data_IF_397896626390
#
_entry.id   IF_397896626390
#
_cell.length_a   1.000
_cell.length_b   1.000
_cell.length_c   1.000
_cell.angle_alpha   90.00
_cell.angle_beta   90.00
_cell.angle_gamma   90.00
#
_symmetry.space_group_name_H-M   'P 1'
#
loop_
_entity.id
_entity.type
_entity.pdbx_description
1 polymer ?
#
# COMPACT_ATOMS: atom_id res chain seq x y z
N UNK A 1 -0.72 17.30 -12.14
CA UNK A 1 -1.82 16.92 -11.48
C UNK A 1 -2.16 16.08 -12.59
N UNK A 2 -2.72 16.20 -14.12
CA UNK A 2 -3.27 15.31 -14.70
C UNK A 2 -1.99 13.86 -14.96
N UNK A 3 -0.86 14.49 -14.86
CA UNK A 3 0.03 13.40 -14.80
C UNK A 3 -0.17 12.31 -14.36
N UNK A 4 -0.10 12.70 -12.89
CA UNK A 4 -0.18 11.94 -11.87
C UNK A 4 -1.62 11.07 -11.54
N UNK A 5 -2.68 11.86 -12.13
CA UNK A 5 -3.99 10.89 -12.14
C UNK A 5 -4.01 9.75 -12.78
N UNK A 6 -3.30 10.31 -14.40
CA UNK A 6 -3.31 9.38 -15.32
C UNK A 6 -2.46 7.86 -15.14
N UNK A 7 -0.92 8.38 -14.42
CA UNK A 7 -0.33 7.27 -13.96
C UNK A 7 -0.97 6.19 -12.71
N UNK A 8 -1.80 7.05 -11.95
CA UNK A 8 -3.41 5.90 -11.08
C UNK A 8 -3.69 5.07 -11.93
N UNK A 9 -4.73 6.31 -12.84
CA UNK A 9 -5.38 5.39 -14.28
C UNK A 9 -4.92 4.34 -14.49
N UNK A 10 -3.93 4.07 -14.73
CA UNK A 10 -2.91 2.99 -15.90
C UNK A 10 -2.64 2.55 -14.97
N UNK A 11 -2.57 2.23 -13.81
CA UNK A 11 -1.98 1.46 -12.71
C UNK A 11 -3.27 0.34 -12.00
N UNK A 12 -4.16 1.11 -12.01
CA UNK A 12 -5.60 0.68 -11.32
C UNK A 12 -6.17 -0.51 -13.09
N UNK A 13 -6.30 0.29 -13.79
CA UNK A 13 -6.40 -0.71 -15.30
C UNK A 13 -5.74 -1.60 -15.76
N UNK A 14 -4.32 -2.03 -15.65
CA UNK A 14 -3.69 -3.00 -15.35
C UNK A 14 -3.46 -3.74 -14.20
N UNK A 15 -3.96 -3.21 -13.26
CA UNK A 15 -4.14 -4.42 -12.14
C UNK A 15 -5.46 -4.65 -11.61
N UNK A 16 -6.62 -4.16 -12.48
CA UNK A 16 -7.70 -4.90 -12.49
C UNK A 16 -8.32 -5.86 -13.98
N UNK A 17 -7.17 -5.46 -15.16
CA UNK A 17 -7.11 -6.73 -16.11
C UNK A 17 -5.88 -7.59 -16.18
N UNK A 18 -5.17 -7.62 -14.63
CA UNK A 18 -4.08 -8.77 -14.52
C UNK A 18 -3.14 -8.69 -15.33
N UNK A 19 -3.18 -7.85 -16.39
CA UNK A 19 -1.88 -7.37 -17.26
C UNK A 19 -1.26 -6.34 -17.36
N UNK A 20 -0.12 -5.58 -18.40
CA UNK A 20 0.32 -4.27 -19.01
C UNK A 20 -1.06 -3.88 -19.76
N UNK A 21 -1.08 -2.75 -19.74
CA UNK A 21 -1.69 -2.34 -20.85
C UNK A 21 -1.07 -2.36 -22.11
N UNK A 22 -2.17 -2.68 -23.54
CA UNK A 22 -1.46 -1.92 -24.45
C UNK A 22 -1.01 -0.23 -25.28
N UNK A 23 -0.39 -0.07 -25.50
CA UNK A 23 -0.09 1.04 -26.03
C UNK A 23 -1.26 2.00 -26.75
N UNK A 24 -2.02 1.64 -27.42
CA UNK A 24 -3.11 2.11 -27.89
C UNK A 24 -4.23 2.63 -25.92
N UNK A 25 -4.52 1.28 -25.50
CA UNK A 25 -5.09 1.07 -24.17
C UNK A 25 -4.71 2.43 -23.33
N UNK A 26 -3.13 2.43 -23.18
CA UNK A 26 -2.46 3.50 -22.75
C UNK A 26 -3.22 4.81 -23.32
N UNK A 27 -2.96 4.73 -25.02
CA UNK A 27 -3.91 6.12 -25.17
C UNK A 27 -5.08 6.71 -24.61
N UNK A 28 -5.99 5.88 -24.63
CA UNK A 28 -7.35 5.71 -24.79
C UNK A 28 -7.79 6.11 -23.31
N UNK A 29 -6.96 5.25 -22.40
CA UNK A 29 -7.06 6.18 -20.91
C UNK A 29 -6.34 7.18 -20.47
N UNK A 30 -5.82 8.13 -21.36
CA UNK A 30 -4.99 9.33 -21.49
C UNK A 30 -6.46 10.24 -21.93
N UNK A 31 -6.74 9.80 -23.26
CA UNK A 31 -7.91 10.87 -24.00
C UNK A 31 -9.08 10.53 -22.99
N UNK A 32 -9.82 9.29 -22.47
CA UNK A 32 -10.75 9.49 -21.39
C UNK A 32 -10.80 10.35 -20.37
N UNK A 33 -9.23 10.22 -19.89
CA UNK A 33 -9.23 10.72 -18.70
C UNK A 33 -8.93 12.68 -18.79
N UNK A 34 -8.34 13.02 -20.22
CA UNK A 34 -8.55 14.39 -20.47
C UNK A 34 -10.10 14.87 -20.84
N UNK A 35 -10.72 14.26 -21.73
CA UNK A 35 -12.04 14.63 -21.97
C UNK A 35 -12.80 14.48 -20.88
N UNK A 36 -12.94 13.60 -19.58
CA UNK A 36 -13.29 13.82 -18.31
C UNK A 36 -13.05 15.17 -17.71
N UNK A 37 -11.48 14.98 -17.86
CA UNK A 37 -11.41 16.42 -16.77
C UNK A 37 -11.67 17.90 -17.49
N UNK A 38 -11.96 17.51 -18.96
CA UNK A 38 -12.52 19.35 -19.33
C UNK A 38 -14.25 19.70 -19.03
N UNK A 39 -14.43 18.55 -18.89
CA UNK A 39 -15.77 18.72 -18.12
C UNK A 39 -16.31 18.92 -16.85
N UNK A 40 -15.51 17.86 -15.89
CA UNK A 40 -15.84 17.59 -14.62
C UNK A 40 -14.44 18.68 -13.63
N UNK A 41 -14.70 19.54 -12.67
CA UNK A 41 -13.27 19.66 -11.99
C UNK A 41 -12.79 18.59 -11.48
N UNK A 42 -13.43 17.49 -10.74
CA UNK A 42 -13.46 16.39 -10.03
C UNK A 42 -13.55 15.35 -10.89
N UNK A 43 -12.76 15.05 -11.82
CA UNK A 43 -13.17 13.36 -12.55
C UNK A 43 -13.31 11.76 -11.16
N UNK A 44 -14.31 11.33 -11.89
CA UNK A 44 -14.48 10.60 -10.77
C UNK A 44 -14.21 9.03 -11.92
N UNK A 45 -13.61 7.69 -10.99
CA UNK A 45 -13.66 6.15 -11.97
C UNK A 45 -15.04 6.07 -12.70
N UNK A 46 -16.28 6.55 -12.40
CA UNK A 46 -17.33 6.24 -13.21
C UNK A 46 -17.52 6.69 -14.54
N UNK A 47 -16.68 8.47 -14.29
CA UNK A 47 -16.52 9.14 -15.57
C UNK A 47 -15.79 8.99 -16.57
N UNK A 48 -14.52 8.29 -16.04
CA UNK A 48 -13.86 7.56 -17.16
C UNK A 48 -14.41 6.24 -17.57
N UNK A 49 -14.64 5.79 -16.83
CA UNK A 49 -15.61 4.40 -17.30
C UNK A 49 -16.52 4.78 -18.21
N UNK A 50 -17.35 5.81 -18.18
CA UNK A 50 -18.68 6.04 -19.22
C UNK A 50 -17.49 6.71 -20.27
N UNK A 51 -17.02 7.14 -20.42
CA UNK A 51 -15.84 8.15 -21.45
C UNK A 51 -15.23 6.97 -22.03
N UNK A 52 -14.92 5.30 -21.52
CA UNK A 52 -14.25 4.31 -22.07
C UNK A 52 -15.04 3.50 -23.00
N UNK A 53 -16.52 3.59 -22.40
CA UNK A 53 -17.53 3.17 -23.03
C UNK A 53 -18.11 3.47 -24.14
N UNK A 54 -17.99 4.90 -24.07
CA UNK A 54 -19.06 5.80 -25.38
C UNK A 54 -18.34 7.10 -25.25
N UNK A 55 -16.88 6.74 -26.09
CA UNK A 55 -16.08 7.60 -26.31
C UNK A 55 -16.65 9.37 -27.24
N UNK A 56 -16.37 10.01 -26.63
CA UNK A 56 -16.73 11.13 -27.78
C UNK A 56 -15.78 11.21 -29.06
N UNK A 57 -16.57 12.12 -29.53
CA UNK A 57 -15.77 12.41 -31.29
C UNK A 57 -14.45 13.13 -31.07
N UNK A 58 -14.06 14.21 -29.94
CA UNK A 58 -13.01 13.98 -29.55
C UNK A 58 -12.05 13.67 -29.42
N UNK A 59 -11.93 12.38 -28.35
CA UNK A 59 -11.57 11.22 -27.87
C UNK A 59 -11.34 10.58 -29.53
N UNK A 60 -12.28 10.18 -29.83
CA UNK A 60 -11.87 9.15 -31.30
C UNK A 60 -11.18 10.03 -32.09
N UNK A 61 -11.27 11.20 -32.54
CA UNK A 61 -10.32 12.05 -33.60
C UNK A 61 -8.66 11.96 -32.97
N UNK A 62 -8.75 12.17 -31.53
CA UNK A 62 -7.84 12.43 -31.55
C UNK A 62 -6.67 10.88 -31.08
N UNK A 63 -7.40 9.88 -31.22
CA UNK A 63 -7.02 8.29 -31.60
C UNK A 63 -6.85 8.08 -33.15
N UNK A 64 -7.05 8.85 -33.66
CA UNK A 64 -6.99 8.82 -35.12
C UNK A 64 -7.94 7.37 -35.72
N UNK A 65 -9.36 7.83 -35.60
CA UNK A 65 -10.09 6.46 -35.23
C UNK A 65 -11.82 7.09 -34.97
N UNK A 66 -12.57 6.35 -35.21
CA UNK A 66 -14.09 6.16 -34.84
C UNK A 66 -14.55 5.86 -33.16
N UNK A 67 -15.61 6.55 -33.38
CA UNK A 67 -16.16 6.35 -31.57
C UNK A 67 -16.46 4.68 -31.10
N UNK A 68 -16.81 4.52 -32.83
CA UNK A 68 -16.84 2.85 -32.29
C UNK A 68 -15.79 1.86 -32.46
N UNK A 69 -14.66 2.51 -33.34
CA UNK A 69 -13.58 1.86 -33.37
C UNK A 69 -12.73 1.88 -31.89
N UNK A 70 -13.02 3.04 -30.96
CA UNK A 70 -12.45 3.39 -29.73
C UNK A 70 -12.67 2.59 -28.69
N UNK A 71 -14.37 2.70 -28.94
CA UNK A 71 -15.29 1.43 -27.78
C UNK A 71 -14.72 0.33 -27.77
N UNK A 72 -14.46 -0.41 -29.25
CA UNK A 72 -14.08 -1.74 -29.45
C UNK A 72 -12.47 -2.03 -29.02
N UNK A 73 -12.15 -0.44 -28.93
CA UNK A 73 -10.50 -1.27 -28.65
C UNK A 73 -10.19 -1.13 -26.70
N UNK A 74 -11.27 -0.46 -26.55
CA UNK A 74 -11.04 -0.06 -24.79
C UNK A 74 -11.89 -0.80 -24.02
N UNK A 75 -12.73 -2.02 -24.72
CA UNK A 75 -13.42 -2.40 -24.36
C UNK A 75 -13.17 -3.49 -22.73
N UNK A 76 -12.13 -4.22 -23.05
CA UNK A 76 -11.27 -4.87 -22.08
C UNK A 76 -11.12 -3.92 -20.77
N UNK A 77 -10.64 -2.88 -20.90
CA UNK A 77 -10.36 -2.00 -20.07
C UNK A 77 -11.75 -1.46 -19.29
N UNK A 78 -12.81 -0.95 -19.89
CA UNK A 78 -13.66 -0.38 -19.76
C UNK A 78 -14.59 -1.13 -18.68
N UNK A 79 -14.61 -2.50 -19.43
CA UNK A 79 -15.19 -3.30 -18.03
C UNK A 79 -14.56 -3.83 -16.87
N UNK A 80 -13.14 -4.11 -17.51
CA UNK A 80 -12.36 -4.58 -15.81
C UNK A 80 -12.75 -3.27 -14.86
N UNK A 81 -12.16 -1.70 -15.33
CA UNK A 81 -12.43 -0.56 -14.33
C UNK A 81 -13.77 -0.58 -14.23
N UNK A 82 -14.71 -0.68 -14.95
CA UNK A 82 -16.60 -1.10 -14.68
C UNK A 82 -16.73 -1.46 -13.43
N UNK A 83 -15.69 -3.16 -13.30
CA UNK A 83 -16.34 -3.77 -12.07
C UNK A 83 -15.68 -3.14 -10.52
N UNK A 84 -14.96 -2.28 -10.92
CA UNK A 84 -14.55 -1.31 -9.34
C UNK A 84 -15.77 -0.57 -9.23
N UNK A 85 -16.51 0.01 -10.29
CA UNK A 85 -17.59 0.89 -9.77
C UNK A 85 -19.04 0.15 -9.74
N UNK A 86 -19.42 -0.57 -10.45
CA UNK A 86 -20.33 -1.29 -10.38
C UNK A 86 -20.54 -2.84 -10.07
N UNK A 87 -18.90 -3.64 -10.02
CA UNK A 87 -19.33 -4.87 -9.38
C UNK A 87 -19.18 -5.62 -8.37
N UNK A 88 -18.01 -6.58 -8.07
CA UNK A 88 -17.73 -6.80 -6.43
C UNK A 88 -17.20 -6.02 -5.61
N UNK A 89 -17.04 -4.69 -6.44
CA UNK A 89 -15.88 -3.63 -5.61
C UNK A 89 -16.81 -2.07 -5.63
N UNK A 90 -18.12 -2.22 -6.12
CA UNK A 90 -18.82 -1.18 -5.72
C UNK A 90 -19.03 -0.78 -4.66
N UNK A 91 -19.29 0.63 -3.99
CA UNK A 91 -18.76 1.22 -2.91
C UNK A 91 -17.72 2.19 -2.30
N UNK A 92 -16.43 1.65 -3.10
CA UNK A 92 -14.98 1.81 -3.16
C UNK A 92 -14.55 3.33 -3.67
N UNK A 93 -14.86 3.08 -5.13
CA UNK A 93 -14.46 3.51 -6.01
C UNK A 93 -15.42 4.31 -7.21
N UNK A 94 -16.15 4.32 -6.78
CA UNK A 94 -17.79 4.66 -7.57
C UNK A 94 -18.41 6.09 -7.50
N UNK A 95 -17.60 7.01 -6.37
CA UNK A 95 -18.31 8.40 -6.33
C UNK A 95 -16.57 9.23 -6.13
N UNK A 96 -17.13 10.49 -5.67
CA UNK A 96 -16.21 11.80 -5.38
C UNK A 96 -15.35 11.30 -3.55
N UNK A 97 -14.83 12.04 -3.54
CA UNK A 97 -13.70 11.48 -1.90
C UNK A 97 -15.37 12.07 -1.26
N UNK A 98 -15.27 11.25 -0.05
CA UNK A 98 -16.04 11.39 1.10
C UNK A 98 -15.37 12.32 2.05
N UNK A 99 -16.81 13.45 1.91
CA UNK A 99 -16.12 14.71 2.45
C UNK A 99 -16.00 15.28 3.99
N UNK A 100 -15.85 13.76 4.85
CA UNK A 100 -15.61 13.65 6.17
C UNK A 100 -13.90 13.06 6.10
N UNK A 101 -13.33 13.11 5.55
CA UNK A 101 -11.87 12.65 5.31
C UNK A 101 -11.00 13.48 5.31
N UNK A 102 -10.59 13.93 6.26
CA UNK A 102 -8.97 15.15 5.97
C UNK A 102 -8.17 14.84 6.27
N UNK A 103 -7.43 14.69 5.15
CA UNK A 103 -5.98 13.92 4.96
C UNK A 103 -4.92 14.95 5.37
N UNK A 104 -5.44 16.10 5.95
CA UNK A 104 -4.11 16.86 6.44
C UNK A 104 -4.28 16.82 7.68
N UNK A 105 -4.90 15.71 8.77
CA UNK A 105 -4.67 16.00 10.26
C UNK A 105 -3.57 15.20 10.25
N UNK A 106 -2.90 15.21 11.46
CA UNK A 106 -1.79 14.53 12.08
C UNK A 106 -2.05 13.96 11.98
N UNK A 107 -2.39 12.70 12.04
CA UNK A 107 -2.22 11.31 12.13
C UNK A 107 -3.65 10.89 11.05
N UNK A 108 -3.08 10.24 10.15
CA UNK A 108 -4.16 9.55 8.81
C UNK A 108 -3.97 7.95 8.84
N UNK A 109 -5.29 7.45 9.26
CA UNK A 109 -4.89 5.60 9.27
C UNK A 109 -5.95 5.58 8.53
N UNK A 110 -5.10 4.85 7.77
CA UNK A 110 -5.34 4.28 6.19
C UNK A 110 -6.04 2.46 6.75
N UNK A 111 -7.50 2.18 7.52
CA UNK A 111 -7.76 1.13 8.21
C UNK A 111 -8.12 -0.01 7.00
N UNK A 112 -7.62 -1.27 6.60
CA UNK A 112 -7.79 -1.73 5.17
C UNK A 112 -8.29 -3.36 5.61
N UNK A 113 -9.12 -3.49 6.45
CA UNK A 113 -9.56 -4.91 7.33
C UNK A 113 -10.78 -5.28 6.25
N UNK A 114 -11.95 -4.31 5.89
CA UNK A 114 -12.56 -4.69 5.44
C UNK A 114 -12.30 -5.61 3.59
N UNK A 115 -11.31 -4.69 3.51
CA UNK A 115 -10.89 -5.48 1.85
C UNK A 115 -9.35 -6.31 2.26
N UNK A 116 -9.01 -6.88 3.56
CA UNK A 116 -7.82 -7.60 3.40
C UNK A 116 -7.63 -8.87 2.70
N UNK A 117 -8.97 -9.73 2.46
CA UNK A 117 -9.26 -10.87 1.90
C UNK A 117 -9.78 -10.63 0.38
N UNK A 118 -9.77 -9.59 -0.20
CA UNK A 118 -10.65 -8.86 -1.68
C UNK A 118 -9.43 -8.91 -2.57
N UNK A 119 -9.82 -9.72 -3.61
CA UNK A 119 -8.64 -8.83 -4.87
C UNK A 119 -8.92 -7.07 -5.08
N UNK A 120 -9.77 -6.23 -4.27
CA UNK A 120 -9.60 -4.89 -4.11
C UNK A 120 -8.57 -4.66 -3.76
N UNK A 121 -7.80 -5.82 -2.85
CA UNK A 121 -6.57 -4.67 -1.71
C UNK A 121 -5.49 -4.34 -2.46
N UNK A 122 -4.83 -5.08 -4.23
CA UNK A 122 -3.97 -4.70 -4.61
C UNK A 122 -4.27 -3.05 -5.40
N UNK A 123 -5.40 -2.67 -5.53
CA UNK A 123 -6.12 -1.67 -6.11
C UNK A 123 -5.91 -0.50 -5.15
N UNK A 124 -6.78 -1.26 -4.12
CA UNK A 124 -6.52 0.23 -2.98
C UNK A 124 -5.16 0.42 -2.70
N UNK A 125 -4.05 -0.58 -2.46
CA UNK A 125 -2.84 0.02 -1.91
C UNK A 125 -2.43 0.79 -3.06
N UNK A 126 -2.50 0.22 -4.73
CA UNK A 126 -1.43 1.72 -5.65
C UNK A 126 -2.44 2.74 -5.24
N UNK A 127 -3.87 3.34 -5.25
CA UNK A 127 -4.90 4.56 -4.50
C UNK A 127 -3.59 5.16 -3.45
N UNK A 128 -3.89 4.53 -2.00
CA UNK A 128 -3.19 4.71 -1.16
C UNK A 128 -1.38 5.25 -1.58
N UNK A 129 -0.81 4.23 -2.20
CA UNK A 129 0.45 4.26 -2.69
C UNK A 129 0.38 5.93 -3.02
N UNK A 130 0.09 6.52 -4.04
CA UNK A 130 -0.40 7.68 -4.86
C UNK A 130 -0.49 8.66 -4.30
N UNK A 131 -1.52 8.86 -3.53
CA UNK A 131 -2.27 9.75 -2.31
C UNK A 131 -0.90 9.89 -0.93
N UNK A 132 -0.37 8.64 -0.63
CA UNK A 132 0.71 9.07 0.09
C UNK A 132 2.06 9.48 -0.17
N UNK A 133 2.26 8.74 -1.50
CA UNK A 133 3.71 9.57 -2.18
C UNK A 133 3.43 11.06 -2.56
N UNK A 134 2.04 11.58 -2.43
CA UNK A 134 1.76 13.02 -2.77
C UNK A 134 1.91 13.70 -1.26
N UNK A 135 1.51 13.12 -0.49
CA UNK A 135 1.42 13.76 1.37
C UNK A 135 2.83 13.62 1.81
N UNK A 136 4.11 12.55 1.30
CA UNK A 136 4.88 12.91 1.53
C UNK A 136 6.51 13.87 0.63
N UNK A 137 5.59 13.52 -0.36
CA UNK A 137 6.70 14.53 -1.09
C UNK A 137 6.20 16.21 -1.50
N UNK A 138 5.70 16.45 -0.41
CA UNK A 138 5.31 17.95 -0.08
C UNK A 138 6.95 18.33 1.02
N UNK A 139 6.99 19.72 0.11
CA UNK A 139 8.42 20.42 0.59
C UNK A 139 8.19 21.42 1.14
N UNK A 140 7.44 20.91 2.37
CA UNK A 140 6.78 22.37 3.48
C UNK A 140 7.69 21.61 5.15
N UNK A 141 8.67 21.82 4.84
CA UNK A 141 9.57 21.35 5.96
C UNK A 141 9.04 20.20 7.53
N UNK A 142 7.75 19.59 6.88
CA UNK A 142 7.40 18.86 7.75
C UNK A 142 7.89 17.76 8.24
N UNK A 143 8.53 17.29 9.17
CA UNK A 143 8.48 15.97 9.40
C UNK A 143 7.58 14.74 9.50
N UNK A 144 7.89 13.24 8.63
CA UNK A 144 6.82 12.75 8.62
C UNK A 144 7.00 11.39 8.72
N UNK A 145 6.18 10.59 9.41
CA UNK A 145 6.52 9.27 9.69
C UNK A 145 5.28 8.42 9.27
N UNK A 146 6.00 7.31 7.87
CA UNK A 146 5.16 6.27 7.24
C UNK A 146 5.42 5.18 8.55
N UNK A 147 4.34 4.71 8.87
CA UNK A 147 4.33 3.52 9.56
C UNK A 147 3.36 2.12 8.39
N UNK A 148 3.74 1.04 7.72
CA UNK A 148 3.51 0.54 6.87
C UNK A 148 3.18 -0.90 8.08
N UNK A 149 2.12 -1.19 8.51
CA UNK A 149 1.67 -2.24 9.26
C UNK A 149 1.58 -3.66 8.26
N UNK A 150 1.90 -4.55 8.81
CA UNK A 150 1.41 -5.99 7.86
C UNK A 150 2.12 -5.83 6.38
N UNK A 151 3.42 -5.28 6.43
CA UNK A 151 4.29 -5.01 5.46
C UNK A 151 4.40 -6.05 4.56
N UNK A 152 4.45 -7.21 4.18
CA UNK A 152 4.61 -7.99 4.16
C UNK A 152 3.39 -8.73 2.61
N UNK A 153 2.68 -8.04 3.16
CA UNK A 153 1.21 -8.44 2.55
C UNK A 153 1.58 -7.18 1.19
N UNK A 154 2.07 -6.15 1.83
CA UNK A 154 1.86 -4.90 1.01
C UNK A 154 2.99 -4.98 -0.25
N UNK A 155 3.77 -6.37 0.36
CA UNK A 155 4.96 -6.46 -0.65
C UNK A 155 4.71 -7.85 -1.66
N UNK A 156 3.92 -7.83 -1.64
CA UNK A 156 3.30 -9.07 -3.04
C UNK A 156 2.98 -8.06 -3.87
N UNK A 157 2.60 -7.02 -3.92
CA UNK A 157 2.25 -5.78 -4.50
C UNK A 157 3.16 -5.53 -5.52
N UNK A 158 3.95 -5.46 -6.76
CA UNK A 158 5.13 -5.54 -6.94
C UNK A 158 5.20 -3.75 -6.79
N UNK A 159 4.31 -3.12 -7.94
CA UNK A 159 4.42 -1.90 -8.21
C UNK A 159 4.10 -1.12 -6.42
N UNK A 160 4.05 -1.52 -5.66
CA UNK A 160 3.74 -0.65 -4.36
C UNK A 160 4.76 -0.79 -3.88
N UNK A 161 5.61 -2.22 -3.45
CA UNK A 161 6.65 -2.47 -3.34
C UNK A 161 8.16 -1.80 -4.01
N UNK A 162 8.11 -1.61 -5.26
CA UNK A 162 8.53 -0.48 -6.09
C UNK A 162 8.73 0.67 -5.51
N UNK A 163 7.37 1.45 -5.02
CA UNK A 163 7.32 2.50 -4.17
C UNK A 163 7.85 2.67 -3.09
N UNK A 164 7.92 2.10 -2.33
CA UNK A 164 8.27 1.66 -0.42
C UNK A 164 9.67 1.74 -1.04
N UNK A 165 10.16 0.97 -1.48
CA UNK A 165 12.01 0.71 -1.66
C UNK A 165 12.52 2.37 -2.27
N UNK A 166 11.66 3.01 -3.38
CA UNK A 166 12.34 4.51 -3.40
C UNK A 166 12.01 5.74 -2.76
N UNK A 167 10.90 5.38 -1.57
CA UNK A 167 11.05 6.17 -0.41
C UNK A 167 12.08 5.95 0.72
N UNK A 168 11.98 4.74 0.69
CA UNK A 168 13.21 4.17 1.90
C UNK A 168 14.55 4.75 1.63
N UNK A 169 14.82 5.16 0.22
CA UNK A 169 16.47 5.38 -0.40
C UNK A 169 16.22 7.06 0.02
N UNK A 170 15.04 7.41 -0.41
CA UNK A 170 14.98 9.40 -0.11
C UNK A 170 14.66 9.83 0.73
N UNK A 171 14.39 8.67 2.35
CA UNK A 171 14.28 9.33 3.67
C UNK A 171 15.19 10.67 3.94
N UNK A 172 16.21 10.62 3.62
CA UNK A 172 16.71 11.80 4.19
C UNK A 172 16.45 13.02 3.44
N UNK A 173 16.20 13.03 2.46
CA UNK A 173 15.70 14.25 1.04
C UNK A 173 14.11 14.39 1.44
N UNK A 174 13.72 13.92 1.72
CA UNK A 174 12.11 14.20 2.14
C UNK A 174 11.90 13.93 3.83
N UNK A 175 12.77 14.13 4.58
CA UNK A 175 12.32 14.38 5.89
C UNK A 175 11.51 13.28 6.61
N UNK A 176 11.52 12.17 6.08
CA UNK A 176 10.31 11.00 5.96
C UNK A 176 10.83 9.44 6.96
N UNK A 177 10.11 9.92 7.82
CA UNK A 177 11.06 8.31 9.11
C UNK A 177 9.85 6.91 8.30
N UNK A 178 11.02 6.19 7.56
CA UNK A 178 9.77 4.95 7.39
C UNK A 178 9.76 3.96 8.46
N UNK A 179 8.67 3.07 8.91
CA UNK A 179 8.60 2.19 9.69
C UNK A 179 7.58 0.92 9.03
N UNK A 180 8.57 -0.61 8.80
CA UNK A 180 7.46 -1.25 8.31
C UNK A 180 7.45 -2.50 9.25
N UNK A 181 6.33 -2.74 9.63
CA UNK A 181 6.05 -4.11 11.24
C UNK A 181 5.83 -5.34 10.02
N UNK A 182 6.58 -6.42 10.26
CA UNK A 182 6.35 -7.61 10.21
C UNK A 182 6.69 -8.60 11.01
N UNK A 183 5.52 -9.45 11.22
CA UNK A 183 5.42 -10.69 12.29
C UNK A 183 6.52 -11.89 11.67
N UNK A 184 6.77 -12.27 10.76
CA UNK A 184 7.60 -12.82 10.29
C UNK A 184 8.34 -12.97 9.23
N UNK A 185 9.80 -13.18 9.37
CA UNK A 185 10.33 -12.87 7.99
C UNK A 185 10.09 -13.61 6.82
N UNK A 186 9.89 -15.07 6.91
CA UNK A 186 9.84 -16.40 6.15
C UNK A 186 8.47 -15.54 5.37
N UNK A 187 7.75 -14.20 5.75
CA UNK A 187 6.33 -14.04 4.88
C UNK A 187 7.21 -12.99 3.85
N UNK A 188 8.15 -12.38 4.02
CA UNK A 188 8.89 -11.46 3.14
C UNK A 188 9.67 -12.48 1.93
N UNK A 189 9.81 -13.55 2.44
CA UNK A 189 10.50 -14.69 1.37
C UNK A 189 8.83 -15.44 0.40
N UNK A 190 8.31 -15.41 1.11
CA UNK A 190 6.90 -16.06 0.47
C UNK A 190 6.16 -14.74 0.04
N UNK A 191 6.67 -13.62 -0.32
CA UNK A 191 5.92 -12.75 -1.23
C UNK A 191 6.05 -12.49 -2.79
N UNK A 192 6.85 -13.63 -3.09
CA UNK A 192 7.14 -13.93 -4.28
C UNK A 192 7.68 -15.61 -4.57
N UNK A 193 8.06 -15.75 -6.38
CA UNK A 193 8.80 -16.58 -6.32
C UNK A 193 10.18 -16.65 -6.04
N UNK A 194 10.96 -17.89 -5.80
CA UNK A 194 12.42 -17.87 -5.28
C UNK A 194 13.10 -16.77 -6.72
N UNK A 195 14.07 -15.72 -6.39
CA UNK A 195 14.47 -14.70 -7.43
C UNK A 195 13.48 -14.16 -7.76
N UNK A 196 12.10 -13.82 -7.42
CA UNK A 196 11.48 -12.72 -7.96
C UNK A 196 11.92 -11.56 -7.74
N UNK A 197 11.55 -10.63 -8.51
CA UNK A 197 11.97 -8.91 -8.01
C UNK A 197 11.70 -8.56 -6.75
N UNK A 198 9.67 -8.99 -6.60
CA UNK A 198 9.47 -9.26 -4.96
C UNK A 198 10.50 -8.85 -3.53
N UNK A 199 11.13 -10.57 -3.74
CA UNK A 199 11.83 -11.20 -2.93
C UNK A 199 13.01 -10.25 -2.62
N UNK A 200 13.89 -9.92 -3.97
CA UNK A 200 14.65 -8.96 -3.80
C UNK A 200 14.57 -7.47 -3.54
N UNK A 201 13.34 -6.97 -3.40
CA UNK A 201 12.86 -5.78 -2.79
C UNK A 201 12.48 -5.82 -1.65
N UNK A 202 11.92 -6.93 -0.80
CA UNK A 202 11.74 -7.12 0.57
C UNK A 202 13.59 -7.14 1.12
N UNK A 203 14.46 -7.70 0.73
CA UNK A 203 15.56 -7.87 1.56
C UNK A 203 16.32 -6.72 0.66
N UNK A 204 15.88 -5.93 0.01
CA UNK A 204 16.16 -4.49 -0.04
C UNK A 204 16.27 -3.42 0.86
N UNK A 205 14.57 -3.78 1.06
CA UNK A 205 14.23 -2.92 2.38
C UNK A 205 14.79 -3.04 3.67
N UNK A 206 15.03 -4.45 3.93
CA UNK A 206 15.88 -4.67 4.94
C UNK A 206 16.84 -4.34 5.17
N UNK A 207 17.91 -4.49 4.28
CA UNK A 207 19.22 -3.70 4.09
C UNK A 207 19.53 -2.37 4.61
N UNK A 208 18.30 -1.85 3.52
CA UNK A 208 18.58 -0.48 3.49
C UNK A 208 18.27 -0.05 4.94
N UNK A 209 17.11 -0.57 5.71
CA UNK A 209 17.39 -0.18 7.36
C UNK A 209 18.27 -0.16 8.26
N UNK A 210 18.58 1.10 8.42
CA UNK A 210 19.47 0.91 9.74
C UNK A 210 19.09 0.50 10.86
N UNK A 211 18.38 0.53 11.52
CA UNK A 211 17.32 0.56 12.62
C UNK A 211 16.22 -0.88 12.56
N UNK A 212 17.13 -1.67 13.33
CA UNK A 212 16.19 -3.04 13.19
C UNK A 212 15.42 -3.40 14.54
N UNK A 213 14.47 -3.39 15.07
CA UNK A 213 13.57 -3.46 16.31
C UNK A 213 12.93 -5.19 15.94
N UNK A 214 13.99 -5.95 16.65
CA UNK A 214 13.84 -7.29 16.36
C UNK A 214 13.06 -7.90 18.06
N UNK A 215 11.79 -8.46 18.37
CA UNK A 215 11.08 -9.17 19.25
C UNK A 215 11.35 -10.36 18.94
N UNK A 216 11.33 -11.12 20.30
CA UNK A 216 11.58 -12.81 20.47
C UNK A 216 10.62 -13.17 18.76
N UNK A 217 11.72 -13.96 18.75
CA UNK A 217 10.98 -14.93 16.98
C UNK A 217 11.45 -16.42 17.55
N UNK A 218 10.40 -17.09 16.99
CA UNK A 218 10.39 -19.05 16.70
C UNK A 218 11.45 -19.15 16.33
N UNK A 219 11.87 -20.41 17.28
CA UNK A 219 12.84 -21.40 17.03
C UNK A 219 13.59 -21.35 15.05
N UNK A 220 12.13 -21.79 14.48
CA UNK A 220 12.18 -22.17 13.09
C UNK A 220 12.39 -21.05 12.24
N UNK A 221 12.88 -19.32 12.71
CA UNK A 221 12.77 -18.35 12.18
C UNK A 221 13.74 -17.85 12.50
N UNK A 222 14.82 -18.10 13.22
CA UNK A 222 16.28 -17.50 13.53
C UNK A 222 17.32 -17.90 13.21
N UNK A 223 17.37 -19.21 11.95
CA UNK A 223 18.41 -18.92 11.17
C UNK A 223 18.10 -17.78 10.07
N UNK A 224 17.02 -17.57 9.62
CA UNK A 224 16.24 -16.55 8.61
C UNK A 224 16.50 -15.09 9.21
N UNK A 225 16.42 -14.50 10.47
CA UNK A 225 16.73 -13.86 11.06
C UNK A 225 18.17 -13.51 11.22
N UNK A 226 18.26 -14.43 11.98
CA UNK A 226 19.92 -14.22 12.00
C UNK A 226 20.77 -13.62 10.43
N UNK A 227 20.50 -14.19 9.81
CA UNK A 227 21.03 -13.70 8.37
C UNK A 227 20.52 -12.26 7.47
N UNK A 228 19.18 -12.32 7.88
CA UNK A 228 18.50 -10.74 6.77
C UNK A 228 18.93 -10.06 8.02
N UNK A 229 18.98 -10.06 9.59
CA UNK A 229 19.24 -9.23 10.05
C UNK A 229 20.19 -8.68 10.51
N UNK A 230 21.47 -9.72 10.16
CA UNK A 230 23.09 -9.34 10.08
C UNK A 230 23.31 -9.95 11.63
N UNK A 231 22.80 -11.06 12.28
CA UNK A 231 22.72 -10.89 13.91
C UNK A 231 24.27 -11.64 14.18
N UNK A 232 24.86 -11.47 15.01
CA UNK A 232 26.00 -12.49 15.61
C UNK A 232 25.43 -13.45 16.51
N UNK A 233 25.99 -14.47 17.24
CA UNK A 233 25.19 -15.55 17.59
C UNK A 233 25.03 -15.48 18.45
N UNK A 234 24.98 -14.64 19.60
CA UNK A 234 24.69 -13.66 20.62
C UNK A 234 23.59 -12.95 20.80
N UNK A 235 23.81 -12.25 19.53
CA UNK A 235 22.20 -11.41 19.08
C UNK A 235 21.29 -12.20 19.20
N UNK A 236 21.36 -13.89 18.32
CA UNK A 236 20.73 -14.27 17.86
C UNK A 236 20.06 -15.28 19.14
N UNK A 237 21.04 -15.52 19.82
CA UNK A 237 20.70 -16.27 21.23
C UNK A 237 19.75 -15.25 22.22
N UNK A 238 19.74 -13.99 22.11
CA UNK A 238 19.15 -13.14 22.59
C UNK A 238 17.65 -13.58 22.57
N UNK A 239 17.80 -12.86 20.94
CA UNK A 239 16.23 -13.07 20.09
C UNK A 239 15.46 -14.08 20.28
N UNK A 240 15.97 -14.93 21.01
CA UNK A 240 15.24 -16.60 20.88
C UNK A 240 14.80 -16.66 22.40
N UNK A 241 15.30 -15.45 23.41
CA UNK A 241 14.65 -15.99 24.84
C UNK A 241 13.96 -14.71 25.25
N UNK A 242 13.71 -13.70 24.23
CA UNK A 242 13.68 -12.30 24.90
C UNK A 242 12.12 -12.04 25.61
N UNK A 243 11.67 -11.83 26.75
CA UNK A 243 10.30 -11.73 27.32
C UNK A 243 9.34 -10.42 26.68
N UNK A 244 8.20 -10.97 26.75
CA UNK A 244 7.06 -10.11 26.08
C UNK A 244 7.58 -8.75 26.21
N UNK A 245 7.33 -7.34 25.48
CA UNK A 245 7.89 -6.37 25.72
C UNK A 245 9.14 -6.06 25.32
N UNK A 246 9.99 -7.14 25.37
CA UNK A 246 11.60 -6.76 25.36
C UNK A 246 12.14 -7.12 23.82
N UNK A 247 13.21 -6.18 23.26
CA UNK A 247 13.23 -6.61 21.79
C UNK A 247 15.34 -6.08 21.74
N UNK A 248 15.68 -6.82 20.40
CA UNK A 248 16.78 -6.23 20.51
C UNK A 248 16.72 -5.22 19.07
N UNK A 249 17.32 -3.74 19.50
CA UNK A 249 17.47 -2.90 18.91
C UNK A 249 19.00 -3.07 18.25
N UNK A 250 18.92 -2.96 17.23
CA UNK A 250 20.38 -3.39 16.06
C UNK A 250 20.08 -1.34 15.54
N UNK A 251 20.93 -0.47 16.05
CA UNK A 251 21.36 0.82 15.28
C UNK A 251 22.74 1.00 15.01
N UNK A 252 22.84 0.49 13.75
CA UNK A 252 23.61 0.32 12.38
C UNK A 252 24.57 -0.74 13.18
N UNK A 253 25.71 -0.52 13.34
CA UNK A 253 26.73 -1.65 14.10
C UNK A 253 26.46 -1.87 15.51
N UNK A 254 25.56 -1.23 16.31
CA UNK A 254 25.54 -1.20 17.56
C UNK A 254 24.34 -2.23 17.97
N UNK A 255 24.35 -2.71 18.74
CA UNK A 255 22.87 -3.85 19.31
C UNK A 255 22.85 -3.73 21.00
N UNK A 256 21.58 -3.37 21.23
CA UNK A 256 20.97 -2.61 22.61
C UNK A 256 19.65 -3.96 23.21
N UNK A 257 19.90 -4.64 24.16
CA UNK A 257 18.42 -5.30 24.63
C UNK A 257 17.75 -3.95 25.60
N UNK A 258 16.09 -3.81 24.95
CA UNK A 258 15.42 -2.74 25.28
C UNK A 258 14.45 -3.02 25.77
N UNK A 259 13.85 -2.74 26.81
CA UNK A 259 12.62 -2.87 27.30
C UNK A 259 11.81 -1.91 27.70
N UNK A 260 10.52 -2.07 26.41
CA UNK A 260 9.51 -1.38 26.29
C UNK A 260 8.55 -1.36 27.47
N UNK A 261 8.51 0.03 28.54
CA UNK A 261 7.47 0.03 29.56
C UNK A 261 6.21 1.50 28.53
N UNK A 262 5.15 0.31 28.65
CA UNK A 262 4.02 1.11 28.59
C UNK A 262 3.25 2.01 29.39
N UNK A 263 3.17 3.08 29.81
CA UNK A 263 2.49 3.84 30.52
C UNK A 263 1.09 3.51 30.78
N UNK A 264 -0.02 4.19 31.39
CA UNK A 264 -1.16 3.52 31.75
C UNK A 264 -2.41 3.96 30.37
N UNK A 265 -2.52 5.03 30.13
CA UNK A 265 -3.03 5.50 28.66
C UNK A 265 -2.27 4.68 27.46
N UNK A 266 -1.18 4.08 27.05
CA UNK A 266 -0.42 3.25 26.18
C UNK A 266 -1.13 2.14 25.86
N UNK A 267 -1.26 1.84 27.10
CA UNK A 267 -2.01 0.43 27.58
C UNK A 267 -3.07 0.17 26.85
N UNK A 268 -4.36 1.04 27.33
CA UNK A 268 -5.13 1.21 26.60
C UNK A 268 -5.41 1.47 24.99
N UNK A 269 -4.34 2.19 24.51
CA UNK A 269 -4.57 2.62 23.60
C UNK A 269 -4.00 1.53 22.39
N UNK A 270 -3.00 0.64 22.60
CA UNK A 270 -2.32 -0.72 21.95
C UNK A 270 -3.50 -1.96 22.86
N UNK A 271 -4.29 -2.52 23.52
CA UNK A 271 -4.90 -3.39 23.83
C UNK A 271 -5.87 -3.95 22.69
N UNK A 272 -5.17 -5.00 22.13
CA UNK A 272 -5.41 -5.32 20.84
C UNK A 272 -6.09 -6.83 21.26
N UNK A 273 -6.06 -7.05 22.29
CA UNK A 273 -6.47 -8.92 22.73
C UNK A 273 -8.19 -8.65 23.48
N UNK A 274 -8.89 -7.37 22.97
CA UNK A 274 -10.27 -7.34 23.24
C UNK A 274 -11.10 -8.37 22.38
N UNK A 275 -10.33 -9.14 21.40
CA UNK A 275 -11.35 -10.36 21.27
C UNK A 275 -10.92 -12.00 21.77
N UNK A 276 -9.48 -11.38 22.46
CA UNK A 276 -9.49 -12.82 23.21
C UNK A 276 -9.47 -12.73 24.93
N UNK A 277 -10.00 -11.82 25.30
CA UNK A 277 -10.82 -11.32 26.44
C UNK A 277 -12.26 -11.83 26.23
N UNK A 278 -12.52 -13.08 27.19
CA UNK A 278 -13.75 -13.68 27.14
C UNK A 278 -14.57 -12.67 28.57
N UNK A 279 -15.10 -12.01 27.92
CA UNK A 279 -16.26 -10.99 28.44
C UNK A 279 -17.56 -11.63 28.88
N UNK A 280 -17.70 -11.91 29.97
CA UNK A 280 -19.34 -12.43 30.47
C UNK A 280 -20.20 -11.29 29.19
N UNK A 281 -21.36 -12.30 28.90
CA UNK A 281 -22.29 -11.69 28.07
C UNK A 281 -22.87 -10.35 28.40
N UNK A 282 -23.27 -10.03 27.38
CA UNK A 282 -23.61 -8.22 28.03
C UNK A 282 -25.03 -8.90 28.06
N UNK A 283 -25.75 -8.68 29.06
CA UNK A 283 -27.14 -8.50 29.29
C UNK A 283 -27.88 -7.33 28.55
N UNK A 284 -28.45 -7.78 27.76
CA UNK A 284 -29.18 -6.88 27.00
C UNK A 284 -30.30 -6.34 27.84
N UNK A 285 -29.76 -5.08 27.98
CA UNK A 285 -30.57 -4.12 29.20
C UNK A 285 -31.52 -3.53 28.03
N UNK A 286 -32.19 -3.77 27.84
CA UNK A 286 -33.84 -3.27 27.00
C UNK A 286 -33.98 -2.02 27.03
#
# INVERSE_FOLDING_TARGET
>A
MREAQLKILRAVASAALGRRLSSEEEGACAEALREVSSRYPEPTLPLVVDELLEPSGGAASAMHTTTSGLANLNREVAFALRRLVEGDLAGMFDGPTTLDIDLTAPVVSLNLRAVYESDALGILMICAAAWLRRAVDRDDGVKRILVVDEAWKVLTHLEVSRWLQENWKLTRSTAVQCIAVVHRLSDLEAAGGRDSEQVRLARGLLADSETKVIFRQDPAELALVRDLCQLNERETAIVASLPKGCALWKVGQRSFQVEHTLSAFERQVTYTDERMAVGPEREVVR
#
